data_IF_446797813762
#
_entry.id   IF_446797813762
#
_cell.length_a   1.000
_cell.length_b   1.000
_cell.length_c   1.000
_cell.angle_alpha   90.00
_cell.angle_beta   90.00
_cell.angle_gamma   90.00
#
_symmetry.space_group_name_H-M   'P 1'
#
loop_
_entity.id
_entity.type
_entity.pdbx_description
1 polymer ?
#
# COMPACT_ATOMS: atom_id res chain seq x y z
N UNK A 1 -18.85 15.55 11.04
CA UNK A 1 -17.34 15.14 11.47
C UNK A 1 -16.56 15.32 9.93
N UNK A 2 -15.31 15.53 9.96
CA UNK A 2 -14.40 16.02 9.09
C UNK A 2 -13.94 14.65 8.60
N UNK A 3 -13.95 15.27 6.80
CA UNK A 3 -13.78 14.13 6.29
C UNK A 3 -12.07 13.88 5.64
N UNK A 4 -11.18 14.68 6.35
CA UNK A 4 -9.91 14.33 6.65
C UNK A 4 -9.49 14.55 7.91
N UNK A 5 -8.51 13.78 8.52
CA UNK A 5 -7.81 13.87 9.17
C UNK A 5 -6.17 13.43 9.45
N UNK A 6 -5.02 14.54 10.18
CA UNK A 6 -4.05 14.22 10.10
C UNK A 6 -3.74 13.55 11.57
N UNK A 7 -2.87 12.24 11.55
CA UNK A 7 -2.71 11.16 12.51
C UNK A 7 -1.21 10.64 12.65
N UNK A 8 -0.60 11.08 13.23
CA UNK A 8 0.77 10.14 13.58
C UNK A 8 0.52 8.87 14.42
N UNK A 9 0.56 7.90 13.66
CA UNK A 9 0.14 6.26 14.14
C UNK A 9 1.02 5.54 13.51
N UNK A 10 0.70 3.95 14.07
CA UNK A 10 1.24 2.99 13.09
C UNK A 10 0.04 2.87 12.30
N UNK A 11 0.06 2.88 11.13
CA UNK A 11 -1.05 2.26 10.15
C UNK A 11 -1.74 0.91 10.26
N UNK A 12 -0.60 0.19 10.94
CA UNK A 12 -1.02 -1.60 10.79
C UNK A 12 -2.36 -1.88 12.46
N UNK A 13 -2.27 -1.28 13.17
CA UNK A 13 -3.34 -0.15 14.05
C UNK A 13 -4.60 0.14 13.71
N UNK A 14 -4.71 0.77 12.76
CA UNK A 14 -6.12 1.21 12.79
C UNK A 14 -7.32 0.69 12.09
N UNK A 15 -8.20 0.52 12.57
CA UNK A 15 -9.85 -0.42 12.65
C UNK A 15 -10.59 0.26 11.88
N UNK A 16 -10.28 1.01 10.51
CA UNK A 16 -10.72 1.52 8.89
C UNK A 16 -10.75 0.57 8.21
N UNK A 17 -12.17 0.59 7.31
CA UNK A 17 -12.11 -0.05 5.83
C UNK A 17 -10.98 -0.47 5.23
N UNK A 18 -10.32 0.71 5.14
CA UNK A 18 -9.32 -0.06 4.38
C UNK A 18 -7.74 0.70 5.05
N UNK A 19 -6.69 0.43 4.90
CA UNK A 19 -5.34 1.17 4.77
C UNK A 19 -4.36 1.20 3.62
N UNK A 20 -3.67 1.50 3.23
CA UNK A 20 -3.00 1.94 1.96
C UNK A 20 -1.39 1.54 2.09
N UNK A 21 -0.95 0.65 1.12
CA UNK A 21 0.40 0.29 1.33
C UNK A 21 1.48 0.46 0.62
N UNK A 22 2.06 0.83 0.95
CA UNK A 22 3.25 1.55 0.03
C UNK A 22 4.32 0.71 -0.56
N UNK A 23 3.99 0.07 -1.89
CA UNK A 23 4.39 -1.35 -2.52
C UNK A 23 5.57 -1.36 -3.21
N UNK A 24 6.09 -2.60 -3.53
CA UNK A 24 7.29 -2.34 -4.82
C UNK A 24 6.43 -3.43 -6.14
N UNK A 25 7.01 -2.93 -6.85
CA UNK A 25 6.27 -3.45 -8.50
C UNK A 25 6.08 -5.42 -8.43
N UNK A 26 6.81 -6.27 -7.80
CA UNK A 26 6.80 -7.55 -7.33
C UNK A 26 5.59 -7.88 -6.62
N UNK A 27 4.81 -6.97 -5.59
CA UNK A 27 3.80 -7.13 -4.56
C UNK A 27 4.63 -8.12 -3.78
N UNK A 28 5.89 -8.17 -3.38
CA UNK A 28 6.74 -9.32 -2.54
C UNK A 28 7.22 -9.17 -1.13
N UNK A 29 6.46 -7.71 -0.64
CA UNK A 29 6.65 -7.36 0.55
C UNK A 29 8.02 -6.56 0.65
N UNK A 30 8.68 -6.44 1.50
CA UNK A 30 9.76 -5.43 2.14
C UNK A 30 9.86 -5.06 2.98
N UNK A 31 11.18 -4.48 3.51
CA UNK A 31 11.10 -2.83 4.03
C UNK A 31 10.16 -2.66 4.75
N UNK A 32 10.41 -1.27 5.68
CA UNK A 32 9.14 0.13 6.19
C UNK A 32 7.94 -0.58 6.31
N UNK A 33 7.20 0.70 5.29
CA UNK A 33 5.78 0.20 6.05
C UNK A 33 5.13 -1.22 5.17
N UNK A 34 5.72 -1.40 4.21
CA UNK A 34 5.36 -2.89 3.65
C UNK A 34 5.60 -4.06 3.86
N UNK A 35 6.68 -4.16 4.39
CA UNK A 35 7.15 -4.85 5.40
C UNK A 35 6.03 -4.98 7.25
N UNK A 36 6.02 -3.46 7.59
CA UNK A 36 5.48 -3.65 8.71
C UNK A 36 3.76 -4.59 8.27
N UNK A 37 3.07 -4.24 7.37
CA UNK A 37 1.88 -4.38 6.71
C UNK A 37 1.92 -5.96 6.60
N UNK A 38 2.37 -6.48 5.87
CA UNK A 38 2.56 -7.75 5.36
C UNK A 38 3.16 -9.08 6.89
N UNK A 39 4.30 -8.03 8.14
CA UNK A 39 4.39 -8.89 9.20
C UNK A 39 2.87 -9.11 10.38
N UNK A 40 2.20 -7.89 9.87
CA UNK A 40 1.10 -7.55 10.80
C UNK A 40 -0.40 -8.28 10.51
N UNK A 41 -0.17 -8.49 9.03
CA UNK A 41 -1.58 -9.06 8.01
C UNK A 41 -1.49 -10.83 7.91
N UNK A 42 -0.28 -11.10 8.98
CA UNK A 42 -0.22 -12.42 8.13
C UNK A 42 0.57 -12.79 6.83
N UNK A 43 0.35 -14.31 6.41
CA UNK A 43 0.80 -14.86 5.26
C UNK A 43 -0.61 -14.36 4.01
N UNK A 44 -1.68 -14.64 4.40
CA UNK A 44 -3.08 -14.00 3.46
C UNK A 44 -2.57 -12.98 2.84
N UNK A 45 -1.66 -11.65 3.13
CA UNK A 45 -1.75 -10.61 2.10
C UNK A 45 -0.61 -10.61 1.33
N UNK A 46 -0.13 -11.95 1.70
CA UNK A 46 1.28 -12.28 1.12
C UNK A 46 0.96 -13.52 -0.40
N UNK A 47 -0.10 -14.20 0.07
CA UNK A 47 -0.73 -14.97 -0.95
C UNK A 47 -1.39 -14.49 -2.21
N UNK A 48 -2.03 -13.52 -1.56
CA UNK A 48 -2.85 -12.88 -2.42
C UNK A 48 -2.33 -11.92 -3.41
N UNK A 49 -1.15 -11.27 -2.82
CA UNK A 49 -0.20 -10.28 -3.78
C UNK A 49 0.48 -11.35 -4.78
N UNK A 50 0.46 -12.37 -4.22
CA UNK A 50 0.85 -13.76 -5.31
C UNK A 50 0.33 -13.85 -6.33
N UNK A 51 -0.94 -14.15 -5.79
CA UNK A 51 -1.64 -14.38 -7.05
C UNK A 51 -1.95 -13.20 -8.25
N UNK A 52 -2.28 -12.15 -7.85
CA UNK A 52 -1.82 -10.95 -8.60
C UNK A 52 -0.69 -11.27 -9.35
N UNK A 53 0.45 -10.67 -9.03
CA UNK A 53 1.25 -11.13 -9.59
C UNK A 53 2.30 -9.70 -9.66
N UNK A 54 1.70 -8.76 -9.50
CA UNK A 54 2.25 -7.45 -9.78
C UNK A 54 2.16 -6.16 -9.93
N UNK A 55 2.46 -5.08 -9.77
CA UNK A 55 1.58 -3.75 -9.69
C UNK A 55 2.28 -2.65 -10.51
N UNK A 56 1.72 -1.59 -11.72
CA UNK A 56 2.40 -0.64 -12.49
C UNK A 56 2.80 0.72 -11.50
N UNK A 57 4.11 0.84 -11.78
CA UNK A 57 4.04 2.60 -10.88
C UNK A 57 2.91 2.93 -11.36
N UNK A 58 2.20 4.07 -10.26
CA UNK A 58 0.30 4.67 -10.21
C UNK A 58 -0.26 4.02 -10.10
N UNK A 59 0.27 2.64 -10.37
CA UNK A 59 -1.31 1.76 -10.49
C UNK A 59 -1.89 1.25 -9.04
N UNK A 60 -3.00 0.47 -8.76
CA UNK A 60 -2.95 -0.02 -7.43
C UNK A 60 -3.62 -1.22 -7.41
N UNK A 61 -3.78 -2.47 -6.22
CA UNK A 61 -4.53 -3.46 -6.36
C UNK A 61 -5.07 -3.80 -4.81
N UNK A 62 -6.00 -4.38 -4.55
CA UNK A 62 -6.39 -4.90 -3.16
C UNK A 62 -6.60 -6.13 -2.85
N UNK A 63 -5.98 -6.49 -1.86
CA UNK A 63 -6.05 -7.95 -0.81
C UNK A 63 -6.92 -7.40 0.51
N UNK A 64 -7.14 -8.50 1.22
CA UNK A 64 -7.83 -9.29 2.16
C UNK A 64 -6.62 -8.20 3.27
N UNK A 65 -7.11 -7.86 4.53
CA UNK A 65 -5.97 -7.50 5.41
C UNK A 65 -5.62 -8.67 6.03
N UNK A 66 -5.89 -9.55 5.86
CA UNK A 66 -5.69 -11.00 6.85
C UNK A 66 -6.00 -10.48 8.88
N UNK A 67 -4.84 -10.80 9.14
CA UNK A 67 -4.94 -10.55 10.83
C UNK A 67 -4.85 -8.95 11.43
N UNK A 68 -4.62 -7.81 9.90
CA UNK A 68 -5.06 -6.38 10.32
C UNK A 68 -6.60 -6.49 10.99
N UNK A 69 -6.43 -5.15 11.87
CA UNK A 69 -7.84 -4.19 12.65
C UNK A 69 -8.65 -3.68 10.80
N UNK A 70 -8.13 -3.75 9.96
CA UNK A 70 -8.57 -2.83 8.68
C UNK A 70 -9.33 -4.10 7.71
N UNK A 71 -10.48 -3.84 7.19
CA UNK A 71 -10.73 -4.72 6.14
C UNK A 71 -9.80 -5.33 5.10
N UNK A 72 -9.22 -4.23 4.83
CA UNK A 72 -8.77 -3.99 3.16
C UNK A 72 -7.47 -3.68 3.25
N UNK A 73 -6.32 -3.85 1.96
CA UNK A 73 -5.11 -3.69 2.36
C UNK A 73 -5.21 -3.30 0.56
N UNK A 74 -5.33 -1.73 0.47
CA UNK A 74 -4.86 -1.25 -0.99
C UNK A 74 -3.16 -1.20 -1.36
N UNK A 75 -2.85 -1.93 -2.39
CA UNK A 75 -0.85 -2.19 -2.65
C UNK A 75 -0.85 -1.12 -4.04
N UNK A 76 -0.13 0.43 -3.74
CA UNK A 76 0.08 1.14 -4.97
C UNK A 76 1.90 1.35 -4.85
N UNK A 77 2.08 1.59 -6.01
CA UNK A 77 3.76 1.23 -6.19
C UNK A 77 3.86 2.83 -7.05
N UNK A 78 4.76 3.57 -5.85
CA UNK A 78 5.03 5.07 -5.81
C UNK A 78 6.04 5.08 -6.94
N UNK A 79 6.79 5.96 -7.85
CA UNK A 79 7.79 6.10 -8.29
C UNK A 79 9.14 6.67 -7.58
N UNK A 80 9.81 6.00 -7.84
CA UNK A 80 11.06 6.33 -7.29
C UNK A 80 11.56 7.97 -7.89
N UNK A 81 11.48 8.76 -7.01
CA UNK A 81 12.46 9.84 -7.28
C UNK A 81 13.41 9.72 -7.91
N UNK A 82 13.64 10.62 -8.96
CA UNK A 82 14.78 10.64 -9.87
C UNK A 82 15.20 12.13 -10.32
N UNK A 83 14.41 13.14 -9.45
CA UNK A 83 14.93 14.27 -9.65
C UNK A 83 13.58 15.17 -10.61
N UNK A 84 12.56 14.47 -10.90
CA UNK A 84 11.06 15.23 -10.94
C UNK A 84 11.23 15.17 -12.08
N UNK A 85 11.75 14.67 -13.40
CA UNK A 85 11.79 14.83 -14.74
C UNK A 85 11.48 14.28 -15.63
N UNK A 86 11.15 12.85 -14.95
CA UNK A 86 10.61 11.70 -15.67
C UNK A 86 9.07 11.30 -15.03
N UNK A 87 8.06 12.47 -14.66
CA UNK A 87 6.76 12.08 -14.66
C UNK A 87 6.45 11.54 -13.54
N UNK A 88 7.48 11.50 -12.05
CA UNK A 88 7.35 11.24 -10.85
C UNK A 88 5.90 12.02 -10.39
N UNK A 89 5.44 13.41 -10.67
CA UNK A 89 4.72 14.08 -10.02
C UNK A 89 3.42 13.36 -10.86
N UNK A 90 3.38 13.02 -11.70
CA UNK A 90 1.22 12.63 -12.33
C UNK A 90 1.81 11.03 -12.06
N UNK A 91 2.86 10.21 -12.04
CA UNK A 91 2.53 9.17 -11.17
C UNK A 91 2.70 8.89 -9.59
N UNK A 92 3.03 9.80 -9.02
CA UNK A 92 2.47 9.58 -7.78
C UNK A 92 1.38 10.28 -7.38
N UNK A 93 0.52 11.19 -8.30
CA UNK A 93 -0.69 11.61 -8.18
C UNK A 93 -1.62 10.53 -8.76
N UNK A 94 -1.39 9.70 -9.71
CA UNK A 94 -1.98 8.30 -9.88
C UNK A 94 -2.19 7.49 -8.73
N UNK A 95 -1.23 7.24 -8.11
CA UNK A 95 -1.62 6.33 -7.06
C UNK A 95 -2.34 6.71 -5.81
N UNK A 96 -2.99 7.94 -5.86
CA UNK A 96 -4.58 8.37 -4.61
C UNK A 96 -5.34 8.81 -5.50
N UNK A 97 -5.60 8.37 -6.84
CA UNK A 97 -6.79 8.87 -7.57
C UNK A 97 -7.50 7.38 -8.03
#
# INVERSE_FOLDING_TARGET
MDKIKVLQADITKLDVDAIVNAANKQLKGGGGVDGAIHRAGGSAIMEECQEIGGCETGEAVITTAGELPSEKVIHTVGPVWNGGNKGEEEQLAACYR
#
